data_IF_643270678352
#
_entry.id   IF_643270678352
#
_cell.length_a   1.000
_cell.length_b   1.000
_cell.length_c   1.000
_cell.angle_alpha   90.00
_cell.angle_beta   90.00
_cell.angle_gamma   90.00
#
_symmetry.space_group_name_H-M   'P 1'
#
loop_
_entity.id
_entity.type
_entity.pdbx_description
1 polymer ?
#
# COMPACT_ATOMS: atom_id res chain seq x y z
N UNK A 1 -0.20 -5.93 -25.48
CA UNK A 1 -1.06 -5.94 -25.97
C UNK A 1 -2.62 -5.64 -24.65
N UNK A 2 -3.14 -4.76 -24.93
CA UNK A 2 -4.07 -4.68 -23.29
C UNK A 2 -5.32 -5.61 -23.29
N UNK A 3 -5.24 -6.00 -22.33
CA UNK A 3 -6.25 -7.34 -22.23
C UNK A 3 -4.91 -8.45 -21.85
N UNK A 4 -3.81 -8.42 -22.07
CA UNK A 4 -3.28 -9.86 -21.84
C UNK A 4 -2.41 -9.36 -20.38
N UNK A 5 -2.36 -8.29 -19.94
CA UNK A 5 -1.97 -8.75 -18.75
C UNK A 5 -2.60 -9.00 -17.95
N UNK A 6 -2.01 -9.44 -17.03
CA UNK A 6 -2.55 -9.56 -15.49
C UNK A 6 -2.80 -8.74 -14.34
N UNK A 7 -3.72 -8.91 -13.73
CA UNK A 7 -3.45 -8.26 -12.08
C UNK A 7 -2.74 -8.88 -11.07
N UNK A 8 -1.71 -8.73 -10.76
CA UNK A 8 -1.63 -9.24 -9.39
C UNK A 8 -1.23 -8.13 -8.40
N UNK A 9 -0.66 -8.46 -6.99
CA UNK A 9 -0.61 -7.88 -5.93
C UNK A 9 0.85 -7.30 -5.94
N UNK A 10 1.00 -6.60 -5.26
CA UNK A 10 2.67 -5.63 -5.52
C UNK A 10 2.38 -5.14 -4.38
N UNK A 11 3.72 -5.74 -3.43
CA UNK A 11 3.98 -5.08 -2.34
C UNK A 11 4.66 -3.74 -2.48
N UNK A 12 4.08 -2.67 -1.88
CA UNK A 12 4.94 -1.41 -2.49
C UNK A 12 5.23 -0.63 -0.95
N UNK A 13 6.24 0.35 -1.15
CA UNK A 13 6.16 1.27 0.29
C UNK A 13 6.03 2.65 -0.14
N UNK A 14 5.36 3.13 0.66
CA UNK A 14 4.62 4.43 0.52
C UNK A 14 5.75 5.31 1.83
N UNK A 15 6.97 5.94 1.16
CA UNK A 15 7.62 6.37 2.39
C UNK A 15 7.18 7.50 2.95
N UNK A 16 7.66 7.63 4.29
CA UNK A 16 7.84 9.11 5.24
C UNK A 16 5.90 8.79 5.55
N UNK A 17 5.50 7.12 5.68
CA UNK A 17 4.21 7.26 5.95
C UNK A 17 2.99 6.95 5.69
N UNK A 18 3.11 7.52 4.50
CA UNK A 18 1.95 8.29 3.43
C UNK A 18 1.19 7.06 2.52
N UNK A 19 1.05 5.76 3.36
CA UNK A 19 0.71 4.59 2.90
C UNK A 19 -1.28 4.94 3.18
N UNK A 20 -1.88 5.54 3.77
CA UNK A 20 -3.06 5.91 4.03
C UNK A 20 -3.08 6.96 2.60
N UNK A 21 -2.47 7.95 2.51
CA UNK A 21 -2.42 8.77 1.64
C UNK A 21 -2.92 8.33 0.03
N UNK A 22 -1.49 7.09 0.51
CA UNK A 22 -1.40 6.57 -1.52
C UNK A 22 -2.68 5.76 -1.43
N UNK A 23 -3.16 5.20 -0.40
CA UNK A 23 -4.59 4.13 -0.57
C UNK A 23 -5.57 5.47 -1.46
N UNK A 24 -5.85 6.89 -0.75
CA UNK A 24 -6.71 7.61 -1.08
C UNK A 24 -6.50 7.77 -2.49
N UNK A 25 -5.58 8.29 -3.28
CA UNK A 25 -5.02 8.88 -4.34
C UNK A 25 -5.38 7.39 -5.28
N UNK A 26 -5.56 6.29 -5.21
CA UNK A 26 -5.40 5.00 -5.98
C UNK A 26 -7.05 5.11 -5.94
N UNK A 27 -7.53 5.17 -5.04
CA UNK A 27 -9.05 4.86 -4.80
C UNK A 27 -9.82 6.07 -5.93
N UNK A 28 -9.05 7.23 -6.09
CA UNK A 28 -9.18 7.79 -6.89
C UNK A 28 -9.24 7.09 -8.26
N UNK A 29 -8.49 6.58 -8.31
CA UNK A 29 -8.32 6.12 -10.17
C UNK A 29 -8.45 4.95 -10.07
N UNK A 30 -9.21 4.52 -9.30
CA UNK A 30 -9.81 3.23 -9.46
C UNK A 30 -8.90 2.08 -9.39
N UNK A 31 -7.75 2.23 -8.56
CA UNK A 31 -7.12 0.67 -8.64
C UNK A 31 -7.19 0.62 -6.95
N UNK A 32 -7.15 -1.06 -7.26
CA UNK A 32 -7.62 -1.71 -5.81
C UNK A 32 -6.44 -1.65 -4.87
N UNK A 33 -6.53 -1.00 -3.68
CA UNK A 33 -5.15 -1.58 -2.78
C UNK A 33 -5.94 -1.67 -1.53
N UNK A 34 -4.96 -2.40 -0.74
CA UNK A 34 -4.72 -2.46 0.72
C UNK A 34 -3.92 -2.80 1.64
N UNK A 35 -4.55 -1.92 2.47
CA UNK A 35 -3.18 -1.55 3.65
C UNK A 35 -4.03 -2.56 5.42
N UNK A 36 -2.61 -3.46 5.57
CA UNK A 36 -2.89 -4.43 6.94
C UNK A 36 -3.26 -3.25 8.00
N UNK A 37 -4.42 -3.28 8.84
CA UNK A 37 -4.46 -2.69 9.63
C UNK A 37 -4.51 -3.04 10.80
N UNK A 38 -4.15 -2.96 12.28
CA UNK A 38 -5.34 -3.29 13.41
C UNK A 38 -5.23 -2.39 14.08
N UNK A 39 -6.16 -2.45 15.63
CA UNK A 39 -6.82 -1.83 16.38
C UNK A 39 -5.48 -1.65 17.26
N UNK A 40 -4.98 -0.43 17.78
CA UNK A 40 -4.51 -0.33 18.88
C UNK A 40 -5.44 0.61 20.18
N UNK A 41 -4.67 0.06 21.23
CA UNK A 41 -5.59 1.49 22.39
C UNK A 41 -4.25 1.96 23.08
N UNK A 42 -5.01 3.02 22.95
CA UNK A 42 -4.01 4.15 23.35
C UNK A 42 -4.72 5.33 24.59
N UNK A 43 -4.02 6.07 25.57
CA UNK A 43 -4.50 6.47 26.49
C UNK A 43 -4.73 7.86 25.67
N UNK A 44 -5.88 9.03 25.84
CA UNK A 44 -5.61 10.22 24.93
C UNK A 44 -5.55 11.43 26.53
N UNK A 45 -5.72 12.71 26.41
CA UNK A 45 -4.75 13.41 27.51
C UNK A 45 -5.64 13.24 29.03
N UNK A 46 -6.67 12.94 28.21
CA UNK A 46 -7.47 12.52 30.01
C UNK A 46 -7.28 11.45 30.40
N UNK A 47 -6.45 10.35 30.06
CA UNK A 47 -6.30 8.74 30.69
C UNK A 47 -7.71 8.09 29.82
N UNK A 48 -8.07 8.42 29.16
CA UNK A 48 -9.19 7.99 28.82
C UNK A 48 -8.70 6.63 27.82
N UNK A 49 -8.97 5.70 27.73
CA UNK A 49 -8.74 4.65 26.73
C UNK A 49 -9.57 4.95 25.38
N UNK A 50 -8.89 4.91 24.37
CA UNK A 50 -9.26 5.16 23.21
C UNK A 50 -8.75 3.91 21.85
N UNK A 51 -9.38 3.78 21.41
CA UNK A 51 -9.32 2.75 19.97
C UNK A 51 -8.61 3.37 18.67
N UNK A 52 -8.16 2.57 18.22
CA UNK A 52 -7.33 3.59 17.13
C UNK A 52 -6.78 1.99 16.06
N UNK A 53 -7.31 2.80 14.75
CA UNK A 53 -6.94 1.81 13.78
C UNK A 53 -5.64 1.85 12.90
N UNK A 54 -4.78 1.64 12.86
CA UNK A 54 -3.25 2.08 12.36
C UNK A 54 -2.88 0.93 11.35
N UNK A 55 -1.87 1.24 10.77
CA UNK A 55 -1.47 0.68 9.71
C UNK A 55 -0.45 -0.86 10.77
N UNK A 56 -0.40 -2.08 10.04
CA UNK A 56 0.55 -3.02 11.11
C UNK A 56 1.84 -2.63 10.78
N UNK A 57 2.33 -2.34 9.72
CA UNK A 57 3.35 -1.80 8.51
C UNK A 57 3.45 -0.57 8.36
N UNK A 58 4.22 -0.03 8.59
CA UNK A 58 3.90 1.77 8.70
C UNK A 58 3.90 2.33 7.06
N UNK A 59 4.94 1.75 6.40
CA UNK A 59 5.04 2.15 5.12
C UNK A 59 4.40 1.03 3.97
N UNK A 60 3.42 0.09 4.56
CA UNK A 60 3.34 -0.88 3.42
C UNK A 60 1.74 -0.71 3.16
N UNK A 61 1.88 -0.70 1.55
CA UNK A 61 0.76 -0.88 1.13
C UNK A 61 0.77 -1.84 -0.08
N UNK A 62 -0.44 -2.95 -0.33
CA UNK A 62 -0.34 -3.54 -1.45
C UNK A 62 -1.05 -3.18 -2.17
N UNK A 63 -1.03 -3.58 -3.51
CA UNK A 63 -1.55 -2.96 -4.98
C UNK A 63 -1.78 -3.60 -5.50
N UNK A 64 -2.89 -3.84 -6.16
CA UNK A 64 -3.41 -5.16 -6.94
C UNK A 64 -3.75 -3.93 -8.25
N UNK A 65 -2.71 -4.63 -9.68
CA UNK A 65 -3.23 -4.03 -10.60
C UNK A 65 -2.15 -4.46 -11.84
N UNK A 66 -1.68 -3.92 -12.92
CA UNK A 66 -0.91 -4.74 -14.12
C UNK A 66 0.52 -4.05 -13.76
N UNK A 67 1.17 -4.94 -14.40
CA UNK A 67 2.55 -4.57 -14.13
C UNK A 67 2.67 -2.92 -14.73
N UNK A 68 2.19 -2.62 -16.41
CA UNK A 68 2.10 -1.34 -16.90
C UNK A 68 1.38 -0.38 -16.09
N UNK A 69 0.89 -0.70 -15.24
CA UNK A 69 0.18 0.49 -14.22
C UNK A 69 0.57 0.65 -13.14
N UNK A 70 1.48 -0.74 -12.18
CA UNK A 70 2.10 -0.01 -11.21
C UNK A 70 3.42 1.09 -11.63
N UNK A 71 3.98 0.38 -12.74
CA UNK A 71 5.30 1.06 -13.17
C UNK A 71 4.67 2.35 -13.45
N UNK A 72 3.34 3.30 -13.82
CA UNK A 72 2.87 4.68 -13.91
C UNK A 72 2.66 4.92 -12.69
N UNK A 73 2.03 4.16 -11.79
CA UNK A 73 1.91 4.57 -10.92
C UNK A 73 3.14 4.89 -9.82
N UNK A 74 3.88 4.72 -10.15
CA UNK A 74 5.59 4.71 -9.32
C UNK A 74 6.00 5.76 -10.00
N UNK A 75 5.97 5.99 -11.26
CA UNK A 75 6.36 7.55 -11.89
C UNK A 75 5.20 8.47 -11.28
N UNK A 76 3.85 8.31 -11.33
CA UNK A 76 3.10 9.42 -10.76
C UNK A 76 3.37 9.43 -9.01
N UNK A 77 3.83 8.84 -8.38
CA UNK A 77 4.02 9.03 -7.03
C UNK A 77 5.38 8.64 -6.49
N UNK A 78 6.33 9.70 -6.25
CA UNK A 78 7.30 9.96 -6.11
C UNK A 78 7.83 8.85 -4.74
N UNK A 79 6.71 8.87 -3.67
CA UNK A 79 7.14 7.86 -2.66
C UNK A 79 6.50 6.61 -3.03
N UNK A 80 5.98 6.25 -4.11
CA UNK A 80 5.43 4.44 -3.73
C UNK A 80 6.50 4.35 -4.42
N UNK A 81 7.38 2.87 -3.67
CA UNK A 81 7.97 2.13 -4.38
C UNK A 81 8.13 0.58 -4.16
N UNK A 82 8.59 -0.29 -5.04
CA UNK A 82 7.85 -1.27 -4.78
C UNK A 82 9.16 -1.83 -3.93
N UNK A 83 8.98 -2.86 -3.04
CA UNK A 83 9.78 -3.06 -1.80
C UNK A 83 10.12 -4.44 -2.47
N UNK A 84 9.77 -5.32 -2.23
CA UNK A 84 10.38 -7.19 -2.56
C UNK A 84 9.44 -8.02 -3.51
N UNK A 85 9.28 -7.87 -4.48
CA UNK A 85 8.41 -8.75 -5.15
C UNK A 85 9.07 -10.13 -5.51
N UNK A 86 8.65 -11.70 -4.39
CA UNK A 86 8.30 -12.49 -4.41
C UNK A 86 8.03 -13.21 -6.12
N UNK A 87 9.16 -13.78 -6.30
CA UNK A 87 9.27 -13.99 -7.99
C UNK A 87 9.93 -15.88 -7.45
N UNK A 88 10.00 -16.61 -8.63
CA UNK A 88 10.28 -18.46 -8.44
C UNK A 88 11.87 -18.29 -7.50
N UNK A 89 12.59 -17.18 -8.43
CA UNK A 89 13.57 -16.98 -8.11
C UNK A 89 14.15 -16.61 -6.97
N UNK A 90 13.29 -15.58 -6.57
CA UNK A 90 13.18 -14.45 -5.42
C UNK A 90 13.03 -15.11 -4.15
N UNK A 91 12.50 -16.24 -4.57
CA UNK A 91 12.04 -17.26 -3.11
C UNK A 91 13.94 -17.32 -2.12
N UNK A 92 14.26 -17.82 -2.75
CA UNK A 92 15.95 -18.32 -1.80
C UNK A 92 16.13 -17.69 -1.09
#
# INVERSE_FOLDING_TARGET
>A
MPGTEQKVWYAMRATYGRNLEAKKSLDEVGVESFIPMHHVVTLDRRGRKVKKYVPVVRDLIFVHTTHSSMLALKEQHEYLRNIYIPTEEGKK
#
